data_IF_999097654503
#
_entry.id   IF_999097654503
#
_cell.length_a   1.000
_cell.length_b   1.000
_cell.length_c   1.000
_cell.angle_alpha   90.00
_cell.angle_beta   90.00
_cell.angle_gamma   90.00
#
_symmetry.space_group_name_H-M   'P 1'
#
loop_
_entity.id
_entity.type
_entity.pdbx_description
1 polymer ?
#
# COMPACT_ATOMS: atom_id res chain seq x y z
N UNK A 1 -31.90 -21.03 31.69
CA UNK A 1 -31.88 -20.78 30.67
C UNK A 1 -31.53 -19.61 30.27
N UNK A 2 -31.87 -17.80 31.08
CA UNK A 2 -31.68 -16.64 31.08
C UNK A 2 -29.84 -16.25 30.88
N UNK A 3 -29.35 -17.25 31.80
CA UNK A 3 -27.65 -16.79 31.96
C UNK A 3 -27.26 -16.82 30.49
N UNK A 4 -27.63 -18.05 29.83
CA UNK A 4 -26.67 -18.87 28.85
C UNK A 4 -26.97 -17.24 27.29
N UNK A 5 -28.59 -16.48 27.37
CA UNK A 5 -28.68 -15.36 26.20
C UNK A 5 -27.94 -14.49 26.79
N UNK A 6 -27.56 -13.90 28.31
CA UNK A 6 -26.74 -12.77 28.53
C UNK A 6 -25.25 -13.16 28.08
N UNK A 7 -24.87 -14.18 27.77
CA UNK A 7 -23.22 -14.58 28.22
C UNK A 7 -23.42 -14.53 25.70
N UNK A 8 -24.20 -14.92 25.37
CA UNK A 8 -24.12 -14.50 24.48
C UNK A 8 -24.19 -13.42 23.17
N UNK A 9 -25.40 -12.47 24.13
CA UNK A 9 -25.76 -11.04 24.05
C UNK A 9 -24.29 -10.25 24.36
N UNK A 10 -23.41 -10.41 25.24
CA UNK A 10 -22.29 -10.15 25.58
C UNK A 10 -21.29 -10.30 24.36
N UNK A 11 -21.16 -11.49 24.05
CA UNK A 11 -19.96 -11.67 23.16
C UNK A 11 -20.71 -11.26 21.67
N UNK A 12 -21.63 -11.20 20.91
CA UNK A 12 -22.48 -10.30 20.00
C UNK A 12 -21.33 -8.66 20.00
N UNK A 13 -22.05 -7.84 21.31
CA UNK A 13 -21.73 -6.67 21.48
C UNK A 13 -19.83 -6.47 21.52
N UNK A 14 -18.94 -7.75 21.69
CA UNK A 14 -17.89 -7.59 21.47
C UNK A 14 -17.41 -7.21 20.05
N UNK A 15 -18.00 -8.70 19.58
CA UNK A 15 -17.82 -8.52 17.95
C UNK A 15 -17.91 -7.23 17.64
N UNK A 16 -18.83 -6.41 17.82
CA UNK A 16 -19.95 -5.23 16.86
C UNK A 16 -19.08 -4.01 17.16
N UNK A 17 -18.21 -4.03 18.90
CA UNK A 17 -17.55 -2.86 19.10
C UNK A 17 -15.89 -3.26 18.41
N UNK A 18 -15.87 -4.10 17.87
CA UNK A 18 -14.63 -4.61 17.35
C UNK A 18 -14.37 -4.39 15.80
N UNK A 19 -15.23 -4.62 15.43
CA UNK A 19 -15.52 -4.31 13.80
C UNK A 19 -15.92 -2.59 13.67
N UNK A 20 -16.18 -2.23 14.81
CA UNK A 20 -16.26 -0.25 14.61
C UNK A 20 -15.25 0.31 14.79
N UNK A 21 -14.10 -0.52 15.71
CA UNK A 21 -13.03 -0.24 16.33
C UNK A 21 -11.83 0.02 15.27
N UNK A 22 -11.93 -1.20 14.14
CA UNK A 22 -10.88 -1.23 13.00
C UNK A 22 -11.38 -0.53 11.53
N UNK A 23 -12.80 0.06 11.69
CA UNK A 23 -12.96 0.95 11.00
C UNK A 23 -12.67 2.55 10.96
N UNK A 24 -12.65 2.76 12.25
CA UNK A 24 -11.61 4.14 12.44
C UNK A 24 -10.61 4.33 13.15
N UNK A 25 -9.65 3.17 13.08
CA UNK A 25 -8.35 3.53 13.45
C UNK A 25 -7.28 3.69 12.49
N UNK A 26 -7.58 3.41 10.55
CA UNK A 26 -7.31 3.51 9.41
C UNK A 26 -7.15 4.86 9.11
N UNK A 27 -7.01 5.90 9.65
CA UNK A 27 -6.58 7.23 9.17
C UNK A 27 -5.95 8.58 10.04
N UNK A 28 -5.57 8.15 11.39
CA UNK A 28 -5.27 8.80 12.54
C UNK A 28 -3.89 8.39 12.55
N UNK A 29 -2.83 8.32 12.24
CA UNK A 29 -1.53 7.70 12.53
C UNK A 29 -0.70 7.90 11.08
N UNK A 30 -0.30 8.94 10.21
CA UNK A 30 0.51 9.16 9.11
C UNK A 30 1.27 10.92 10.06
N UNK A 31 2.02 10.41 11.25
CA UNK A 31 2.93 11.23 11.82
C UNK A 31 4.24 11.12 11.00
N UNK A 32 4.59 12.45 11.03
CA UNK A 32 5.74 12.65 10.26
C UNK A 32 7.02 12.46 11.27
N UNK A 33 7.67 11.02 10.80
CA UNK A 33 9.24 11.12 11.05
C UNK A 33 10.10 11.16 10.61
N UNK A 34 10.96 12.88 10.37
CA UNK A 34 11.96 13.11 9.78
C UNK A 34 13.24 11.69 10.23
N UNK A 35 13.87 11.49 8.42
CA UNK A 35 14.86 10.39 8.37
C UNK A 35 15.82 11.48 7.46
N UNK A 36 17.26 11.66 8.02
CA UNK A 36 17.95 12.45 7.53
C UNK A 36 18.61 12.39 6.29
N UNK A 37 18.80 13.72 5.49
CA UNK A 37 19.29 13.90 4.30
C UNK A 37 19.95 13.37 4.10
N UNK A 38 20.06 12.93 3.26
CA UNK A 38 21.63 12.75 2.18
C UNK A 38 21.08 12.93 0.49
N UNK A 39 21.69 14.15 0.54
CA UNK A 39 21.51 14.75 -0.23
C UNK A 39 21.85 14.28 -1.79
N UNK A 40 20.83 13.68 -2.87
CA UNK A 40 21.62 13.27 -4.15
C UNK A 40 21.66 14.39 -4.89
N UNK A 41 22.07 14.86 -5.15
CA UNK A 41 22.12 16.26 -6.22
C UNK A 41 21.55 15.45 -7.26
N UNK A 42 20.40 15.91 -7.89
CA UNK A 42 20.23 16.31 -8.88
C UNK A 42 19.81 17.26 -9.65
N UNK A 43 20.61 18.12 -10.13
CA UNK A 43 20.43 19.47 -10.82
C UNK A 43 19.18 19.48 -11.53
N UNK A 44 18.58 20.07 -11.48
CA UNK A 44 17.19 21.01 -11.88
C UNK A 44 16.55 21.94 -11.58
N UNK A 45 17.22 23.09 -12.76
CA UNK A 45 17.14 24.21 -12.87
C UNK A 45 16.99 25.57 -12.20
N UNK A 46 17.67 26.61 -12.01
CA UNK A 46 17.37 27.80 -11.33
C UNK A 46 16.25 28.90 -12.75
N UNK A 47 15.34 28.71 -12.04
CA UNK A 47 14.65 29.87 -12.73
C UNK A 47 15.00 31.45 -12.05
N UNK A 48 15.03 31.95 -13.16
CA UNK A 48 15.36 33.95 -13.35
C UNK A 48 16.41 34.76 -12.17
N UNK A 49 17.94 34.70 -12.88
CA UNK A 49 18.09 36.18 -12.60
C UNK A 49 18.75 36.80 -13.87
N UNK A 50 18.37 37.49 -14.50
CA UNK A 50 18.40 38.39 -15.34
C UNK A 50 17.91 39.66 -15.54
N UNK A 51 18.78 40.37 -14.71
CA UNK A 51 19.03 41.92 -14.95
C UNK A 51 18.87 42.77 -16.21
N UNK A 52 16.95 43.03 -16.32
CA UNK A 52 17.22 43.83 -17.18
C UNK A 52 16.70 45.31 -16.89
N UNK A 53 17.54 45.89 -17.14
CA UNK A 53 17.57 47.67 -16.69
C UNK A 53 16.07 48.12 -17.37
N UNK A 54 14.93 48.75 -16.99
CA UNK A 54 14.09 49.66 -17.27
C UNK A 54 14.81 50.70 -18.69
N UNK A 55 14.31 49.92 -20.12
CA UNK A 55 14.98 51.17 -21.31
C UNK A 55 13.47 50.90 -22.11
N UNK A 56 13.42 52.24 -22.09
CA UNK A 56 12.02 52.38 -23.27
C UNK A 56 11.78 51.81 -25.04
N UNK A 57 11.04 50.41 -24.80
CA UNK A 57 11.28 50.14 -25.99
C UNK A 57 10.14 49.93 -26.78
N UNK A 58 10.43 50.88 -27.87
CA UNK A 58 9.29 50.60 -28.52
C UNK A 58 8.15 49.16 -29.41
N UNK A 59 6.87 49.41 -29.55
CA UNK A 59 6.18 48.37 -29.80
C UNK A 59 6.34 47.22 -30.81
N UNK A 60 7.46 47.71 -31.47
CA UNK A 60 7.90 46.77 -32.69
C UNK A 60 8.85 45.27 -31.98
N UNK A 61 9.10 45.52 -30.98
CA UNK A 61 10.13 44.23 -30.75
C UNK A 61 9.72 43.57 -30.26
N UNK A 62 9.20 43.67 -29.34
CA UNK A 62 7.82 42.27 -28.96
C UNK A 62 6.71 41.45 -30.03
N UNK A 63 6.59 42.15 -31.34
CA UNK A 63 5.95 41.28 -32.00
C UNK A 63 7.50 40.36 -33.40
N UNK A 64 8.62 40.94 -32.78
CA UNK A 64 9.38 40.18 -33.63
C UNK A 64 9.77 38.69 -32.74
N UNK A 65 9.70 39.16 -31.04
CA UNK A 65 10.37 37.72 -30.58
C UNK A 65 10.02 36.45 -30.19
N UNK A 66 8.61 36.23 -30.70
CA UNK A 66 7.89 35.28 -30.40
C UNK A 66 7.43 34.12 -31.85
N UNK A 67 8.06 35.05 -32.74
CA UNK A 67 8.03 34.26 -33.86
C UNK A 67 9.42 33.46 -33.83
N UNK A 68 10.72 33.84 -33.55
CA UNK A 68 11.86 33.31 -33.60
C UNK A 68 12.06 32.66 -32.34
N UNK A 69 10.93 32.21 -31.60
CA UNK A 69 10.82 30.76 -30.27
C UNK A 69 10.04 29.84 -30.90
N UNK A 70 9.65 29.67 -32.60
CA UNK A 70 9.04 28.76 -32.74
C UNK A 70 10.01 27.64 -33.43
N UNK A 71 11.58 27.90 -33.37
CA UNK A 71 12.00 27.32 -33.84
C UNK A 71 11.91 25.85 -32.87
N UNK A 72 11.23 24.72 -32.98
CA UNK A 72 10.83 23.24 -32.67
C UNK A 72 11.98 22.87 -32.29
N UNK A 73 12.58 22.55 -30.90
CA UNK A 73 12.78 21.40 -30.95
C UNK A 73 12.50 20.32 -31.26
N UNK A 74 12.64 19.24 -32.23
CA UNK A 74 11.79 18.46 -32.29
C UNK A 74 11.82 17.47 -31.02
N UNK A 75 10.36 17.62 -30.45
CA UNK A 75 9.93 16.79 -29.24
C UNK A 75 10.29 15.26 -29.75
N UNK A 76 11.20 14.46 -30.05
CA UNK A 76 11.91 13.11 -30.38
C UNK A 76 10.56 12.37 -30.13
N UNK A 77 9.98 12.20 -30.61
CA UNK A 77 8.63 10.89 -30.80
C UNK A 77 9.59 9.55 -30.75
N UNK A 78 10.74 9.50 -30.01
CA UNK A 78 11.76 8.01 -30.24
C UNK A 78 10.87 7.59 -28.82
N UNK A 79 10.14 6.78 -28.93
CA UNK A 79 9.76 5.61 -27.95
C UNK A 79 10.89 5.77 -26.86
N UNK A 80 11.53 6.38 -25.95
CA UNK A 80 12.50 6.36 -25.11
C UNK A 80 12.02 5.74 -24.34
N UNK A 81 12.33 3.99 -24.30
CA UNK A 81 12.79 3.17 -23.11
C UNK A 81 11.24 2.87 -22.17
N UNK A 82 10.05 2.24 -22.87
CA UNK A 82 9.00 2.11 -21.61
C UNK A 82 9.56 0.87 -21.02
N UNK A 83 10.54 0.24 -21.13
CA UNK A 83 11.09 -0.57 -19.77
C UNK A 83 11.17 -0.03 -18.42
N UNK A 84 11.72 1.85 -18.17
CA UNK A 84 11.96 2.23 -16.87
C UNK A 84 10.31 2.23 -15.72
N UNK A 85 9.77 3.00 -16.89
CA UNK A 85 8.13 2.87 -16.37
C UNK A 85 7.83 1.84 -15.63
N UNK A 86 7.88 0.72 -16.67
CA UNK A 86 7.26 -0.65 -16.80
C UNK A 86 7.94 -1.40 -15.04
N UNK A 87 9.17 -1.21 -15.21
CA UNK A 87 10.14 -1.82 -13.80
C UNK A 87 9.64 -0.94 -13.00
N UNK A 88 9.26 0.26 -12.62
CA UNK A 88 8.67 1.09 -11.65
C UNK A 88 7.14 0.89 -11.39
N UNK A 89 6.21 0.29 -12.49
CA UNK A 89 5.03 -0.12 -12.47
C UNK A 89 4.94 -1.67 -11.90
N UNK A 90 6.13 -2.42 -11.57
CA UNK A 90 5.73 -3.84 -11.50
C UNK A 90 5.98 -3.81 -10.10
N UNK A 91 6.97 -3.29 -9.82
CA UNK A 91 7.60 -3.27 -8.13
C UNK A 91 6.45 -2.16 -7.39
N UNK A 92 5.61 -1.12 -7.48
CA UNK A 92 5.10 -0.40 -7.26
C UNK A 92 3.47 -2.07 -7.12
N UNK A 93 2.97 -2.33 -8.26
CA UNK A 93 1.78 -3.26 -8.19
C UNK A 93 2.27 -4.29 -7.50
N UNK A 94 3.17 -4.93 -7.16
CA UNK A 94 3.62 -5.64 -6.21
C UNK A 94 4.14 -6.07 -4.98
N UNK A 95 3.82 -4.45 -4.70
CA UNK A 95 3.77 -3.79 -2.97
C UNK A 95 2.35 -3.80 -2.80
N UNK A 96 1.43 -3.42 -3.62
CA UNK A 96 0.08 -3.16 -3.48
C UNK A 96 -0.50 -4.50 -3.60
N UNK A 97 -0.01 -5.98 -4.07
CA UNK A 97 -0.70 -6.77 -3.97
C UNK A 97 -0.67 -7.58 -2.87
N UNK A 98 0.84 -7.58 -2.16
CA UNK A 98 0.99 -8.01 -0.84
C UNK A 98 0.45 -7.69 0.40
N UNK A 99 -0.71 -6.19 0.24
CA UNK A 99 -2.07 -6.48 0.73
C UNK A 99 -2.83 -7.24 1.69
N UNK A 100 -2.94 -8.14 0.50
CA UNK A 100 -3.72 -9.28 0.63
C UNK A 100 -2.91 -10.16 1.99
N UNK A 101 -1.98 -10.43 2.37
CA UNK A 101 -1.37 -11.14 3.12
C UNK A 101 -1.87 -10.58 4.36
N UNK A 102 -2.01 -9.21 4.93
CA UNK A 102 -2.80 -8.78 6.21
C UNK A 102 -4.14 -9.86 6.19
N UNK A 103 -4.80 -10.15 5.93
CA UNK A 103 -6.41 -10.86 5.55
C UNK A 103 -5.77 -12.07 6.09
N UNK A 104 -4.97 -13.29 5.47
CA UNK A 104 -4.13 -13.96 6.29
C UNK A 104 -3.61 -14.20 7.89
N UNK A 105 -2.65 -12.99 8.07
CA UNK A 105 -2.43 -12.88 9.14
C UNK A 105 -3.84 -12.62 10.89
N UNK A 106 -4.41 -11.36 10.34
CA UNK A 106 -5.64 -11.37 10.80
C UNK A 106 -6.41 -12.57 10.88
N UNK A 107 -6.68 -13.60 9.84
CA UNK A 107 -7.98 -15.23 9.69
C UNK A 107 -6.91 -15.87 10.72
N UNK A 108 -5.28 -15.88 10.84
CA UNK A 108 -4.54 -16.81 11.77
C UNK A 108 -4.85 -16.49 12.51
N UNK A 109 -4.89 -15.47 13.25
CA UNK A 109 -4.81 -14.53 14.80
C UNK A 109 -6.35 -15.52 15.28
N UNK A 110 -7.51 -14.96 14.58
CA UNK A 110 -8.73 -15.89 15.29
C UNK A 110 -8.76 -16.97 15.28
N UNK A 111 -8.41 -17.97 14.38
CA UNK A 111 -8.12 -19.22 14.37
C UNK A 111 -7.34 -19.80 15.29
N UNK A 112 -6.02 -19.35 15.94
CA UNK A 112 -6.06 -20.24 16.78
C UNK A 112 -6.12 -19.39 18.37
N UNK A 113 -6.99 -18.10 18.38
CA UNK A 113 -7.27 -17.79 19.58
C UNK A 113 -8.32 -18.48 19.75
N UNK A 114 -8.87 -19.34 18.75
CA UNK A 114 -10.76 -19.85 19.20
C UNK A 114 -9.59 -20.96 19.04
N UNK A 115 -8.94 -21.96 18.82
CA UNK A 115 -8.27 -22.97 19.22
C UNK A 115 -8.11 -23.02 20.30
N UNK A 116 -7.47 -21.80 21.40
CA UNK A 116 -6.45 -21.88 22.83
C UNK A 116 -7.92 -21.83 23.72
N UNK A 117 -8.53 -21.21 23.42
CA UNK A 117 -10.06 -21.53 23.74
C UNK A 117 -10.93 -22.62 24.11
N UNK A 118 -10.79 -23.36 22.78
CA UNK A 118 -11.49 -24.81 22.61
C UNK A 118 -10.92 -25.44 23.64
N UNK A 119 -9.52 -25.56 23.60
CA UNK A 119 -8.61 -26.45 24.04
C UNK A 119 -8.76 -26.11 26.09
N UNK A 120 -9.02 -25.01 26.17
CA UNK A 120 -9.06 -24.57 27.10
C UNK A 120 -10.48 -25.02 28.08
N UNK A 121 -11.51 -24.84 27.39
CA UNK A 121 -12.45 -25.50 27.82
C UNK A 121 -12.66 -27.41 27.91
N UNK A 122 -12.10 -27.69 26.90
CA UNK A 122 -12.38 -28.93 27.31
C UNK A 122 -10.52 -29.75 26.36
N UNK A 123 -9.85 -30.16 27.82
CA UNK A 123 -8.63 -30.33 26.87
C UNK A 123 -8.43 -31.93 26.33
N UNK A 124 -9.71 -33.00 26.88
CA UNK A 124 -9.70 -34.03 26.67
C UNK A 124 -9.84 -34.47 24.70
N UNK A 125 -10.47 -33.49 23.92
CA UNK A 125 -10.50 -33.58 22.34
C UNK A 125 -9.40 -32.62 21.70
N UNK A 126 -8.73 -32.10 22.86
CA UNK A 126 -7.32 -30.90 22.16
C UNK A 126 -6.84 -31.62 21.19
N UNK A 127 -6.40 -32.50 21.09
CA UNK A 127 -5.62 -33.37 20.02
C UNK A 127 -6.53 -33.30 18.78
N UNK A 128 -7.52 -33.51 18.78
CA UNK A 128 -8.45 -33.65 17.14
C UNK A 128 -8.63 -31.97 17.22
N UNK A 129 -8.90 -30.95 17.87
CA UNK A 129 -8.77 -29.73 17.44
C UNK A 129 -7.57 -29.01 17.07
N UNK A 130 -6.60 -29.30 17.72
CA UNK A 130 -5.16 -29.32 17.30
C UNK A 130 -5.03 -29.71 15.42
N UNK A 131 -5.58 -31.06 15.46
CA UNK A 131 -5.61 -31.53 13.80
C UNK A 131 -6.28 -30.92 13.26
N UNK A 132 -7.99 -30.16 13.14
CA UNK A 132 -8.79 -29.61 12.68
C UNK A 132 -8.25 -28.17 12.37
N UNK A 133 -7.50 -27.46 13.60
CA UNK A 133 -6.56 -25.92 13.08
C UNK A 133 -5.20 -26.23 12.55
N UNK A 134 -4.52 -27.16 12.63
CA UNK A 134 -3.28 -27.72 11.52
C UNK A 134 -3.95 -27.71 9.81
N UNK A 135 -4.76 -28.33 9.82
CA UNK A 135 -5.62 -28.23 8.69
C UNK A 135 -6.44 -26.87 7.97
N UNK A 136 -7.06 -26.31 9.03
CA UNK A 136 -7.35 -25.04 8.46
C UNK A 136 -6.06 -23.83 8.36
N UNK A 137 -5.09 -24.20 9.08
CA UNK A 137 -4.27 -23.32 9.20
C UNK A 137 -3.43 -23.82 7.60
N UNK A 138 -3.11 -25.20 7.29
CA UNK A 138 -2.38 -25.11 5.87
C UNK A 138 -3.44 -24.45 4.34
N UNK A 139 -4.60 -24.79 4.57
CA UNK A 139 -5.40 -24.31 3.55
C UNK A 139 -5.38 -22.28 3.98
N UNK A 140 -5.15 -21.70 4.84
CA UNK A 140 -4.97 -20.43 4.79
C UNK A 140 -3.93 -20.11 4.39
N UNK A 141 -2.82 -20.56 4.76
CA UNK A 141 -1.37 -20.45 3.86
C UNK A 141 -1.02 -20.78 2.75
N UNK A 142 -2.16 -22.01 2.37
CA UNK A 142 -2.32 -22.15 0.77
C UNK A 142 -3.04 -20.79 -0.04
N UNK A 143 -3.48 -19.91 0.54
CA UNK A 143 -4.11 -18.68 0.39
C UNK A 143 -2.90 -17.68 0.13
N UNK A 144 -2.62 -17.67 1.20
CA UNK A 144 -0.92 -16.70 1.51
C UNK A 144 -0.08 -16.97 0.28
N UNK A 145 0.05 -18.48 0.06
CA UNK A 145 1.48 -18.46 -0.73
C UNK A 145 0.79 -18.36 -2.21
N UNK A 146 -0.82 -18.80 -2.38
CA UNK A 146 -1.33 -18.33 -3.86
C UNK A 146 -1.03 -16.61 -4.23
N UNK A 147 -1.31 -15.84 -2.80
CA UNK A 147 -1.47 -14.38 -3.42
C UNK A 147 0.52 -14.26 -3.45
N UNK A 148 1.16 -14.48 -2.75
CA UNK A 148 2.18 -14.23 -3.06
C UNK A 148 2.78 -14.99 -4.30
N UNK A 149 2.86 -15.76 -4.94
CA UNK A 149 2.53 -16.64 -6.29
C UNK A 149 2.50 -15.40 -7.52
N UNK A 150 1.35 -14.77 -7.28
CA UNK A 150 0.65 -13.55 -8.05
C UNK A 150 1.90 -12.51 -7.66
N UNK A 151 2.58 -12.08 -6.82
CA UNK A 151 3.56 -11.03 -6.57
C UNK A 151 4.69 -11.73 -7.07
N UNK A 152 4.96 -12.33 -7.31
CA UNK A 152 6.04 -13.01 -7.99
C UNK A 152 5.71 -13.29 -9.79
N UNK A 153 4.87 -13.20 -9.91
CA UNK A 153 4.75 -13.12 -11.45
C UNK A 153 4.73 -12.09 -11.67
N UNK A 154 4.29 -10.87 -10.99
CA UNK A 154 4.63 -9.67 -10.57
C UNK A 154 6.09 -9.08 -10.68
N UNK A 155 6.03 -9.03 -10.65
CA UNK A 155 8.28 -9.04 -10.49
C UNK A 155 9.15 -9.53 -11.31
N UNK A 156 8.72 -11.11 -11.95
CA UNK A 156 9.38 -12.27 -12.26
C UNK A 156 9.07 -12.67 -13.54
N UNK A 157 7.56 -12.41 -14.20
CA UNK A 157 7.18 -12.66 -15.20
C UNK A 157 6.75 -11.64 -16.29
#
# INVERSE_FOLDING_TARGET
MALQQQSVRLVLRNVNGLARGLATQGMAGMGASSVPTEQVVCQSKPVMQASASISLATPSSIASGIRASAKASPMSLAPQRSMSVLAASKMVGAGCATIALAGVGAGLGVMFGSLINGAARNPNIAKQLVGYALLGFALTESIALFSLLVVFLILFA
#
